data_IF_415942900621
#
_entry.id   IF_415942900621
#
_cell.length_a   1.000
_cell.length_b   1.000
_cell.length_c   1.000
_cell.angle_alpha   90.00
_cell.angle_beta   90.00
_cell.angle_gamma   90.00
#
_symmetry.space_group_name_H-M   'P 1'
#
loop_
_entity.id
_entity.type
_entity.pdbx_description
1 polymer ?
#
# COMPACT_ATOMS: atom_id res chain seq x y z
N UNK A 1 -21.90 21.72 0.24
CA UNK A 1 -21.57 20.35 0.21
C UNK A 1 -20.94 19.79 0.77
N UNK A 2 -19.74 20.43 1.67
CA UNK A 2 -18.48 19.54 2.60
C UNK A 2 -19.78 19.06 3.91
N UNK A 3 -20.59 20.20 4.33
CA UNK A 3 -21.26 19.65 5.25
C UNK A 3 -22.59 18.16 5.01
N UNK A 4 -23.06 18.22 4.01
CA UNK A 4 -23.76 17.19 3.35
C UNK A 4 -23.25 15.86 3.70
N UNK A 5 -21.77 16.14 3.38
CA UNK A 5 -21.45 14.86 2.52
C UNK A 5 -20.56 14.02 4.14
N UNK A 6 -20.15 15.08 5.17
CA UNK A 6 -20.28 15.16 6.93
C UNK A 6 -21.31 13.59 7.45
N UNK A 7 -22.64 14.55 7.16
CA UNK A 7 -23.52 13.80 8.04
C UNK A 7 -23.67 12.49 7.67
N UNK A 8 -23.54 12.23 6.23
CA UNK A 8 -23.69 10.71 6.01
C UNK A 8 -22.17 9.60 6.56
N UNK A 9 -21.23 10.26 7.49
CA UNK A 9 -20.38 9.50 7.98
C UNK A 9 -21.14 9.36 9.19
N UNK A 10 -20.86 7.81 10.08
CA UNK A 10 -21.10 7.46 10.72
C UNK A 10 -20.49 6.99 11.79
N UNK A 11 -19.38 7.47 12.70
CA UNK A 11 -18.31 6.92 13.13
C UNK A 11 -18.88 5.56 14.43
N UNK A 12 -18.44 4.80 14.66
CA UNK A 12 -18.63 3.31 15.26
C UNK A 12 -16.99 2.63 16.28
N UNK A 13 -17.74 2.48 17.51
CA UNK A 13 -16.51 2.14 18.14
C UNK A 13 -16.44 0.37 18.02
N UNK A 14 -17.63 -0.14 17.48
CA UNK A 14 -18.18 -1.38 17.50
C UNK A 14 -18.69 -1.64 15.73
N UNK A 15 -19.06 -2.66 15.90
CA UNK A 15 -19.73 -3.05 14.38
C UNK A 15 -21.11 -3.09 13.98
N UNK A 16 -21.83 -1.97 14.71
CA UNK A 16 -22.80 -1.53 14.50
C UNK A 16 -23.25 -0.93 13.05
N UNK A 17 -23.98 -1.85 12.20
CA UNK A 17 -24.74 -1.20 11.35
C UNK A 17 -23.15 -1.92 9.84
N UNK A 18 -22.18 -3.05 10.75
CA UNK A 18 -21.80 -3.94 9.46
C UNK A 18 -22.34 -5.16 8.55
N UNK A 19 -23.90 -5.26 9.17
CA UNK A 19 -24.49 -6.09 8.43
C UNK A 19 -24.99 -5.51 7.31
N UNK A 20 -24.97 -4.26 7.01
CA UNK A 20 -25.62 -3.80 5.80
C UNK A 20 -24.52 -3.05 4.74
N UNK A 21 -23.40 -3.28 5.07
CA UNK A 21 -22.42 -2.92 4.60
C UNK A 21 -22.16 -3.69 2.73
N UNK A 22 -21.67 -2.90 1.90
CA UNK A 22 -21.42 -3.76 0.64
C UNK A 22 -19.62 -3.88 0.54
N UNK A 23 -18.99 -3.11 1.16
CA UNK A 23 -17.30 -3.45 0.86
C UNK A 23 -17.15 -2.52 2.63
N UNK A 24 -15.83 -3.23 2.79
CA UNK A 24 -14.98 -3.14 4.28
C UNK A 24 -13.74 -2.71 3.43
N UNK A 25 -12.84 -1.87 3.92
CA UNK A 25 -11.60 -1.62 3.57
C UNK A 25 -10.68 -1.45 4.90
N UNK A 26 -10.29 -2.20 4.99
CA UNK A 26 -8.90 -2.57 6.81
C UNK A 26 -7.95 -1.53 6.22
N UNK A 27 -7.57 -0.69 7.42
CA UNK A 27 -6.19 0.04 6.90
C UNK A 27 -5.80 -0.11 8.72
N UNK A 28 -5.70 -1.06 9.23
CA UNK A 28 -4.83 -0.78 10.49
C UNK A 28 -3.67 -1.18 10.22
N UNK A 29 -3.03 -0.86 11.78
CA UNK A 29 -1.53 -1.37 11.80
C UNK A 29 -1.05 -2.05 10.37
N UNK A 30 0.05 -1.91 9.86
CA UNK A 30 0.97 -3.25 9.40
C UNK A 30 1.46 -4.04 9.84
N UNK A 31 0.62 -4.83 10.03
CA UNK A 31 1.29 -5.94 10.98
C UNK A 31 0.13 -7.33 10.54
N UNK A 32 0.98 -8.53 9.98
CA UNK A 32 0.12 -9.38 9.50
C UNK A 32 -0.80 -10.04 10.29
N UNK A 33 -0.59 -10.66 11.65
CA UNK A 33 -0.86 -10.77 12.72
C UNK A 33 -2.34 -9.99 13.06
N UNK A 34 -2.12 -8.73 13.22
CA UNK A 34 -3.33 -7.77 13.31
C UNK A 34 -4.04 -7.82 12.18
N UNK A 35 -3.63 -7.80 11.22
CA UNK A 35 -4.56 -7.57 10.17
C UNK A 35 -5.70 -8.52 9.88
N UNK A 36 -4.97 -10.01 10.12
CA UNK A 36 -5.09 -11.24 10.16
C UNK A 36 -6.67 -11.49 10.49
N UNK A 37 -6.54 -10.91 12.07
CA UNK A 37 -6.97 -10.97 13.56
C UNK A 37 -8.24 -10.30 13.11
N UNK A 38 -8.22 -9.28 12.50
CA UNK A 38 -9.28 -8.20 12.40
C UNK A 38 -10.44 -8.14 11.33
N UNK A 39 -9.56 -9.00 10.23
CA UNK A 39 -10.20 -9.39 8.88
C UNK A 39 -10.90 -10.43 9.51
N UNK A 40 -10.95 -11.31 9.74
CA UNK A 40 -11.58 -12.20 10.37
C UNK A 40 -12.51 -12.19 10.99
N UNK A 41 -12.46 -11.07 11.91
CA UNK A 41 -13.78 -10.92 13.26
C UNK A 41 -14.76 -10.00 12.25
N UNK A 42 -14.19 -9.49 11.13
CA UNK A 42 -14.91 -8.56 10.80
C UNK A 42 -15.53 -9.30 9.71
N UNK A 43 -14.77 -10.42 8.97
CA UNK A 43 -15.42 -11.36 7.92
C UNK A 43 -16.93 -12.31 9.09
N UNK A 44 -16.84 -12.01 10.41
CA UNK A 44 -17.96 -13.09 10.82
C UNK A 44 -19.08 -11.99 11.22
N UNK A 45 -18.74 -10.49 10.87
CA UNK A 45 -20.15 -9.21 11.00
C UNK A 45 -20.40 -9.11 9.77
N UNK A 46 -20.28 -9.15 9.00
CA UNK A 46 -21.21 -8.72 7.12
C UNK A 46 -21.73 -9.88 6.79
N UNK A 47 -22.14 -9.96 5.97
CA UNK A 47 -22.63 -10.35 4.80
C UNK A 47 -22.22 -11.41 4.12
N UNK A 48 -22.45 -12.38 3.84
CA UNK A 48 -21.63 -13.30 2.85
C UNK A 48 -21.48 -12.91 1.46
N UNK A 49 -22.11 -12.20 1.26
CA UNK A 49 -21.55 -11.32 -0.38
C UNK A 49 -21.04 -9.84 -0.24
N UNK A 50 -20.60 -8.87 1.20
CA UNK A 50 -20.24 -8.45 1.18
C UNK A 50 -18.18 -8.21 1.06
N UNK A 51 -17.56 -7.61 -0.06
CA UNK A 51 -16.29 -7.72 -0.13
C UNK A 51 -15.74 -7.15 0.85
N UNK A 52 -14.54 -7.56 1.42
CA UNK A 52 -13.26 -7.37 2.42
C UNK A 52 -12.26 -6.98 0.99
N UNK A 53 -11.71 -6.05 1.89
CA UNK A 53 -11.04 -5.71 0.99
C UNK A 53 -9.45 -4.81 1.95
N UNK A 54 -8.03 -5.30 1.71
CA UNK A 54 -7.05 -4.36 2.81
C UNK A 54 -6.25 -3.35 2.12
N UNK A 55 -6.21 -2.18 2.44
CA UNK A 55 -5.00 -1.39 2.54
C UNK A 55 -3.70 -1.21 2.53
N UNK A 56 -3.57 -3.17 2.88
CA UNK A 56 -1.97 -3.18 3.23
C UNK A 56 -0.91 -2.36 1.83
N UNK A 57 0.49 -2.28 2.09
CA UNK A 57 0.88 -1.40 1.14
C UNK A 57 1.86 -2.46 0.66
N UNK A 58 2.67 -3.63 1.85
CA UNK A 58 3.65 -4.34 1.51
C UNK A 58 3.32 -6.11 1.58
N UNK A 59 2.59 -6.10 2.50
CA UNK A 59 2.02 -7.69 2.73
C UNK A 59 1.02 -8.22 1.90
N UNK A 60 1.35 -9.29 1.69
CA UNK A 60 0.75 -10.46 0.31
C UNK A 60 -0.68 -10.73 0.45
N UNK A 61 -1.31 -10.30 -0.25
CA UNK A 61 -3.11 -10.51 -0.15
C UNK A 61 -3.15 -12.22 -0.01
N UNK A 62 -2.30 -12.73 -0.79
CA UNK A 62 -2.64 -14.39 -0.21
C UNK A 62 -2.35 -14.39 1.31
N UNK A 63 -1.67 -14.12 1.85
CA UNK A 63 -1.31 -14.42 3.17
C UNK A 63 -2.47 -13.80 4.11
N UNK A 64 -2.70 -12.77 3.78
CA UNK A 64 -3.97 -12.05 4.21
C UNK A 64 -5.35 -13.23 4.58
N UNK A 65 -5.45 -13.79 2.77
CA UNK A 65 -6.72 -14.25 2.52
C UNK A 65 -6.50 -15.59 3.30
N UNK A 66 -5.35 -16.01 3.70
CA UNK A 66 -5.39 -17.09 4.36
C UNK A 66 -6.09 -17.36 6.39
N UNK A 67 -6.59 -16.38 6.60
CA UNK A 67 -7.14 -16.17 7.63
C UNK A 67 -9.06 -16.16 7.56
N UNK A 68 -9.59 -15.99 6.18
CA UNK A 68 -11.10 -16.05 6.14
C UNK A 68 -11.41 -17.22 5.62
N UNK A 69 -12.83 -17.27 6.12
CA UNK A 69 -13.57 -18.53 5.38
C UNK A 69 -14.35 -18.22 3.94
N UNK A 70 -13.98 -16.83 3.46
CA UNK A 70 -14.83 -16.88 2.05
C UNK A 70 -13.71 -15.96 1.39
N UNK A 71 -12.14 -16.76 1.13
CA UNK A 71 -11.22 -15.43 0.77
C UNK A 71 -11.60 -15.05 -1.04
N UNK A 72 -12.86 -15.84 -1.67
CA UNK A 72 -13.10 -15.43 -2.58
C UNK A 72 -13.63 -13.98 -2.92
N UNK A 73 -13.80 -13.58 -1.70
CA UNK A 73 -14.49 -12.36 -1.53
C UNK A 73 -14.02 -10.86 -1.07
N UNK A 74 -12.42 -11.11 -1.12
CA UNK A 74 -11.66 -10.81 -0.41
C UNK A 74 -10.22 -9.93 -1.64
N UNK A 75 -9.72 -8.86 -1.82
CA UNK A 75 -8.82 -8.57 -2.49
C UNK A 75 -7.98 -7.35 -1.66
N UNK A 76 -6.72 -7.35 -2.50
CA UNK A 76 -6.50 -5.44 -1.92
C UNK A 76 -6.74 -4.31 -2.55
N UNK A 77 -6.76 -3.39 -1.99
CA UNK A 77 -7.44 -2.13 -2.46
C UNK A 77 -6.10 -1.00 -1.62
N UNK A 78 -5.09 -0.34 -2.61
CA UNK A 78 -4.12 -0.14 -2.00
C UNK A 78 -4.39 1.14 -2.83
N UNK A 79 -4.48 2.57 -1.52
CA UNK A 79 -4.17 3.80 -1.71
C UNK A 79 -3.05 4.59 -1.62
N UNK A 80 -2.78 5.26 -2.44
CA UNK A 80 -1.40 6.28 -2.39
C UNK A 80 -1.44 7.47 -1.19
N UNK A 81 -1.08 7.78 -0.55
CA UNK A 81 -1.05 9.24 0.49
C UNK A 81 -0.66 10.14 -0.66
N UNK A 82 -1.04 11.24 -0.14
CA UNK A 82 -2.61 11.63 0.32
C UNK A 82 -3.82 11.14 -0.86
N UNK A 83 -4.52 10.54 0.40
CA UNK A 83 -5.76 9.44 -1.03
C UNK A 83 -6.58 10.65 -1.40
N UNK A 84 -6.67 11.56 -0.95
CA UNK A 84 -7.62 12.75 -1.40
C UNK A 84 -7.41 13.28 -2.68
N UNK A 85 -5.78 13.24 -2.99
CA UNK A 85 -5.18 13.83 -4.37
C UNK A 85 -4.81 12.68 -5.22
N UNK A 86 -4.11 11.37 -4.64
CA UNK A 86 -3.57 10.70 -5.59
C UNK A 86 -5.10 9.83 -6.17
N UNK A 87 -4.63 9.65 -7.81
CA UNK A 87 -5.28 9.11 -8.93
C UNK A 87 -5.83 7.79 -8.64
N UNK A 88 -4.53 7.25 -8.44
CA UNK A 88 -4.21 5.53 -8.44
C UNK A 88 -4.89 5.40 -7.43
N UNK A 89 -5.21 3.74 -7.65
CA UNK A 89 -5.55 2.63 -7.00
C UNK A 89 -4.99 1.38 -7.12
N UNK A 90 -4.38 0.60 -6.70
CA UNK A 90 -4.02 -0.72 -6.81
C UNK A 90 -5.13 -1.47 -6.33
N UNK A 91 -5.85 -2.36 -7.27
CA UNK A 91 -6.70 -3.47 -6.93
C UNK A 91 -5.59 -4.63 -7.36
N UNK A 92 -5.58 -5.21 -5.89
CA UNK A 92 -4.90 -6.64 -6.01
C UNK A 92 -5.35 -8.04 -5.78
N UNK A 93 -5.40 -8.71 -6.80
CA UNK A 93 -5.94 -9.98 -7.26
C UNK A 93 -5.01 -10.74 -6.72
N UNK A 94 -5.70 -11.40 -5.21
CA UNK A 94 -5.37 -12.75 -4.98
C UNK A 94 -5.20 -13.86 -5.58
N UNK A 95 -5.06 -14.94 -5.03
CA UNK A 95 -5.10 -16.17 -5.86
C UNK A 95 -6.41 -16.70 -5.75
N UNK A 96 -7.55 -16.53 -4.60
CA UNK A 96 -8.71 -16.97 -4.49
C UNK A 96 -9.70 -15.96 -4.54
N UNK A 97 -8.97 -14.45 -4.94
CA UNK A 97 -9.96 -13.45 -5.43
C UNK A 97 -11.01 -13.68 -6.48
N UNK A 98 -12.09 -13.59 -6.41
CA UNK A 98 -13.35 -13.90 -7.40
C UNK A 98 -13.41 -12.53 -8.70
N UNK A 99 -13.33 -12.80 -9.51
CA UNK A 99 -13.71 -11.99 -10.65
C UNK A 99 -14.58 -10.63 -10.47
N UNK A 100 -15.64 -11.41 -9.66
CA UNK A 100 -17.06 -10.69 -9.52
C UNK A 100 -15.85 -9.47 -8.11
N UNK A 101 -15.21 -10.19 -7.26
CA UNK A 101 -15.00 -9.47 -6.38
C UNK A 101 -13.88 -8.53 -6.72
N UNK A 102 -13.52 -8.69 -7.54
CA UNK A 102 -12.12 -7.89 -8.50
C UNK A 102 -13.14 -6.89 -9.37
N UNK A 103 -14.26 -7.01 -9.92
CA UNK A 103 -14.86 -5.96 -10.68
C UNK A 103 -15.81 -5.29 -10.12
N UNK A 104 -16.34 -5.46 -8.80
CA UNK A 104 -17.28 -4.77 -7.85
C UNK A 104 -16.13 -3.74 -7.43
N UNK A 105 -14.87 -4.16 -7.22
CA UNK A 105 -13.95 -3.15 -6.30
C UNK A 105 -13.46 -1.97 -7.59
N UNK A 106 -13.34 -2.34 -9.00
CA UNK A 106 -12.75 -1.38 -9.36
C UNK A 106 -14.08 -0.87 -10.17
N UNK A 107 -15.24 -0.85 -9.93
CA UNK A 107 -16.37 -0.33 -9.74
C UNK A 107 -16.37 0.81 -9.29
N UNK A 108 -16.07 0.66 -7.59
CA UNK A 108 -16.31 1.28 -6.69
C UNK A 108 -15.04 2.72 -6.56
N UNK A 109 -14.19 2.00 -7.02
CA UNK A 109 -12.64 2.71 -6.98
C UNK A 109 -12.90 4.14 -8.32
N UNK A 110 -13.18 2.97 -9.66
CA UNK A 110 -14.03 3.99 -10.51
C UNK A 110 -14.69 5.40 -10.04
N UNK A 111 -16.18 4.59 -9.36
CA UNK A 111 -16.95 5.64 -8.68
C UNK A 111 -16.70 6.70 -7.68
N UNK A 112 -15.51 6.39 -7.11
CA UNK A 112 -14.78 7.40 -6.33
C UNK A 112 -13.94 8.43 -6.95
N UNK A 113 -13.67 8.13 -8.57
CA UNK A 113 -13.45 9.62 -9.23
C UNK A 113 -11.42 8.76 -9.21
N UNK A 114 -11.15 7.31 -8.38
CA UNK A 114 -10.15 6.86 -8.84
C UNK A 114 -9.73 6.65 -10.34
N UNK A 115 -8.25 6.08 -10.48
CA UNK A 115 -7.92 5.48 -11.64
C UNK A 115 -7.53 3.94 -11.42
N UNK A 116 -8.51 2.90 -11.02
CA UNK A 116 -7.51 1.99 -10.98
C UNK A 116 -7.03 0.59 -11.87
N UNK A 117 -6.16 0.31 -11.59
CA UNK A 117 -5.49 -0.86 -11.85
C UNK A 117 -5.22 -2.37 -11.25
N UNK A 118 -5.55 -3.13 -12.00
CA UNK A 118 -5.42 -4.49 -11.67
C UNK A 118 -4.30 -5.30 -11.39
N UNK A 119 -3.81 -5.32 -10.54
CA UNK A 119 -2.09 -6.16 -10.01
C UNK A 119 -2.58 -7.50 -9.85
N UNK A 120 -1.46 -8.59 -9.72
CA UNK A 120 -2.05 -9.46 -9.50
C UNK A 120 -0.83 -9.23 -8.02
N UNK A 121 -1.31 -10.49 -6.78
CA UNK A 121 -0.39 -10.70 -5.78
C UNK A 121 0.94 -11.09 -5.91
N UNK A 122 1.68 -9.61 -4.97
CA UNK A 122 3.32 -10.17 -4.90
C UNK A 122 3.77 -9.00 -3.65
N UNK A 123 4.82 -9.10 -2.66
CA UNK A 123 5.69 -8.38 -2.23
C UNK A 123 5.50 -6.94 -2.87
N UNK A 124 5.18 -5.99 -2.34
CA UNK A 124 4.98 -4.37 -2.45
C UNK A 124 4.57 -3.85 -3.91
N UNK A 125 3.14 -5.25 -4.53
CA UNK A 125 2.55 -4.95 -5.79
C UNK A 125 3.18 -4.71 -6.80
N UNK A 126 2.77 -3.63 -7.84
CA UNK A 126 3.15 -3.17 -8.86
C UNK A 126 3.72 -1.82 -8.46
N UNK A 127 3.67 -0.95 -7.65
CA UNK A 127 4.40 0.47 -7.49
C UNK A 127 5.80 0.42 -6.84
N UNK A 128 5.25 -0.34 -5.62
CA UNK A 128 6.21 -0.42 -4.58
C UNK A 128 7.41 -1.24 -5.45
N UNK A 129 7.02 -2.46 -5.99
CA UNK A 129 8.42 -3.04 -6.87
C UNK A 129 8.86 -2.66 -7.98
N UNK A 130 8.37 -1.64 -8.26
CA UNK A 130 9.32 -0.56 -9.17
C UNK A 130 9.78 0.89 -8.74
N UNK A 131 9.53 1.28 -7.54
CA UNK A 131 9.95 1.97 -7.01
C UNK A 131 11.20 1.90 -6.16
N UNK A 132 11.34 0.80 -5.53
CA UNK A 132 11.69 0.51 -4.60
C UNK A 132 13.26 -0.11 -5.53
N UNK A 133 13.64 -0.28 -6.34
CA UNK A 133 14.81 -0.19 -7.46
C UNK A 133 15.18 1.08 -7.75
N UNK A 134 14.56 2.01 -7.84
CA UNK A 134 14.59 3.57 -8.38
C UNK A 134 15.55 3.98 -7.04
N UNK A 135 14.87 3.80 -5.40
CA UNK A 135 15.52 4.37 -4.31
C UNK A 135 16.97 3.43 -4.08
N UNK A 136 17.05 2.17 -4.48
CA UNK A 136 18.48 0.96 -4.38
C UNK A 136 19.68 2.03 -5.61
N UNK A 137 19.10 2.59 -6.75
CA UNK A 137 19.72 3.42 -7.78
C UNK A 137 20.31 5.01 -7.43
N UNK A 138 19.33 4.93 -6.72
CA UNK A 138 19.30 6.49 -5.85
C UNK A 138 20.81 6.20 -4.45
N UNK A 139 20.27 5.00 -4.02
CA UNK A 139 21.34 4.83 -2.98
C UNK A 139 22.71 4.58 -3.46
N UNK A 140 23.14 4.35 -4.59
CA UNK A 140 23.80 3.83 -5.45
C UNK A 140 24.61 4.94 -5.71
N UNK A 141 24.15 6.28 -6.58
CA UNK A 141 24.22 7.49 -6.65
C UNK A 141 25.13 7.99 -5.22
N UNK A 142 24.34 8.03 -4.43
CA UNK A 142 25.13 8.58 -3.16
C UNK A 142 26.44 8.13 -2.80
N UNK A 143 26.24 6.54 -2.71
CA UNK A 143 28.01 5.80 -2.60
C UNK A 143 28.82 6.60 -3.32
N UNK A 144 28.10 6.81 -4.89
CA UNK A 144 29.83 7.14 -5.31
C UNK A 144 29.52 8.92 -5.16
N UNK A 145 29.39 9.45 -3.88
CA UNK A 145 29.26 10.81 -4.37
C UNK A 145 29.14 11.44 -4.89
N UNK A 146 27.62 11.22 -5.30
CA UNK A 146 26.37 12.62 -5.92
C UNK A 146 25.99 13.35 -4.76
N UNK A 147 25.94 14.67 -4.71
CA UNK A 147 24.97 15.26 -4.29
C UNK A 147 23.36 14.95 -3.87
N UNK A 148 23.13 14.41 -3.18
CA UNK A 148 21.03 14.12 -3.04
C UNK A 148 20.76 15.37 -3.35
N UNK A 149 20.65 16.91 -3.47
CA UNK A 149 20.16 17.71 -3.80
C UNK A 149 19.99 17.88 -5.33
N UNK A 150 21.42 17.63 -6.03
CA UNK A 150 21.49 17.84 -7.64
C UNK A 150 20.48 16.15 -8.13
N UNK A 151 20.75 15.40 -7.15
CA UNK A 151 19.74 14.28 -7.98
C UNK A 151 18.50 14.81 -8.02
N UNK A 152 18.03 14.97 -7.23
CA UNK A 152 16.66 15.40 -6.47
C UNK A 152 16.50 16.36 -7.72
N UNK A 153 17.28 17.49 -7.82
CA UNK A 153 16.91 18.84 -8.90
C UNK A 153 16.80 17.49 -10.29
N UNK A 154 17.82 17.07 -10.75
CA UNK A 154 17.92 16.51 -12.45
C UNK A 154 16.51 15.90 -12.12
N UNK A 155 16.24 14.70 -11.31
CA UNK A 155 14.76 14.05 -11.83
C UNK A 155 13.62 14.94 -11.91
N UNK A 156 13.70 16.13 -11.02
CA UNK A 156 12.26 16.73 -11.39
C UNK A 156 12.36 17.95 -12.53
N UNK A 157 13.47 18.17 -12.94
CA UNK A 157 13.63 19.49 -13.28
C UNK A 157 13.54 18.24 -15.31
N UNK A 158 14.60 17.76 -15.44
CA UNK A 158 14.93 16.95 -16.27
C UNK A 158 13.96 15.52 -16.74
N UNK A 159 13.93 14.98 -16.14
CA UNK A 159 13.14 13.59 -15.93
C UNK A 159 11.19 13.75 -15.55
N UNK A 160 11.11 14.71 -14.91
CA UNK A 160 9.87 15.25 -14.88
C UNK A 160 9.06 14.75 -13.78
N UNK A 161 9.91 14.36 -12.87
CA UNK A 161 8.89 13.29 -11.67
C UNK A 161 8.50 14.77 -10.57
N UNK A 162 7.33 14.33 -10.12
CA UNK A 162 7.05 15.62 -8.89
C UNK A 162 7.73 15.95 -8.15
N UNK A 163 8.51 14.87 -7.75
CA UNK A 163 9.57 14.87 -6.27
C UNK A 163 10.57 13.85 -6.73
N UNK A 164 12.15 14.57 -5.95
CA UNK A 164 13.13 13.77 -6.20
C UNK A 164 13.57 12.92 -4.68
N UNK A 165 14.33 11.81 -5.54
CA UNK A 165 14.10 10.44 -4.33
C UNK A 165 14.24 10.64 -3.13
N UNK A 166 15.53 12.07 -2.71
CA UNK A 166 15.62 12.19 -1.31
C UNK A 166 14.32 12.87 -1.08
N UNK A 167 13.82 14.02 -1.40
CA UNK A 167 12.44 14.68 -1.01
C UNK A 167 11.27 13.49 -0.48
N UNK A 168 11.27 12.40 -1.84
CA UNK A 168 10.30 11.35 -1.51
C UNK A 168 10.49 10.69 -0.36
N UNK A 169 11.36 10.09 -0.21
CA UNK A 169 11.63 9.32 0.93
C UNK A 169 11.56 9.78 2.23
N UNK A 170 11.85 11.46 2.09
CA UNK A 170 11.51 11.91 3.55
C UNK A 170 9.74 12.39 3.95
N UNK A 171 9.44 12.70 2.51
CA UNK A 171 8.01 12.58 3.22
C UNK A 171 7.11 11.16 2.91
N UNK A 172 7.79 10.15 2.27
CA UNK A 172 7.11 8.54 3.12
C UNK A 172 7.30 8.15 4.47
N UNK A 173 8.72 8.65 5.11
CA UNK A 173 9.16 8.46 5.86
C UNK A 173 10.23 7.41 5.65
N UNK A 174 11.27 7.33 6.58
CA UNK A 174 12.18 6.82 6.48
C UNK A 174 12.58 5.20 7.21
N UNK A 175 11.34 5.15 8.06
CA UNK A 175 11.05 3.78 8.92
C UNK A 175 10.26 3.31 7.86
N UNK A 176 9.58 3.65 7.40
CA UNK A 176 8.29 2.94 6.12
C UNK A 176 8.87 2.62 5.13
N UNK A 177 9.59 3.05 4.64
CA UNK A 177 10.63 2.77 3.72
C UNK A 177 11.29 1.51 3.98
N UNK A 178 12.67 1.81 5.13
CA UNK A 178 13.19 0.71 5.89
C UNK A 178 12.15 -0.42 6.04
N UNK A 179 11.21 -0.32 6.45
CA UNK A 179 10.18 -1.55 6.76
C UNK A 179 9.83 -2.53 5.33
N UNK A 180 9.14 -1.61 4.52
CA UNK A 180 9.09 -2.11 3.01
C UNK A 180 10.62 -2.56 2.35
N UNK A 181 11.21 -2.00 2.43
CA UNK A 181 12.55 -2.60 1.76
C UNK A 181 12.63 -3.76 2.24
N UNK A 182 12.68 -4.20 3.41
CA UNK A 182 12.72 -5.61 4.36
C UNK A 182 12.02 -6.55 3.92
N UNK A 183 10.57 -6.02 3.54
CA UNK A 183 9.76 -7.34 2.71
C UNK A 183 10.13 -7.39 1.56
N UNK A 184 10.33 -6.56 0.79
CA UNK A 184 10.43 -6.21 -0.98
C UNK A 184 11.97 -7.60 -0.85
N UNK A 185 12.68 -7.06 0.21
CA UNK A 185 13.98 -8.05 0.10
C UNK A 185 13.85 -9.55 0.31
N UNK A 186 12.85 -9.22 0.84
CA UNK A 186 12.46 -11.10 1.87
C UNK A 186 11.70 -11.93 0.46
N UNK A 187 10.82 -11.15 -0.44
CA UNK A 187 10.18 -11.56 -1.50
C UNK A 187 11.06 -11.77 -2.63
N UNK A 188 11.88 -10.93 -2.91
CA UNK A 188 12.74 -11.12 -4.04
C UNK A 188 14.30 -11.43 -3.70
N UNK A 189 14.76 -11.87 -3.04
CA UNK A 189 15.91 -12.06 -2.39
C UNK A 189 17.27 -11.91 -3.88
N UNK A 190 16.94 -12.73 -4.74
CA UNK A 190 17.79 -12.24 -5.90
C UNK A 190 17.87 -11.26 -6.65
N UNK A 191 17.18 -10.59 -6.22
CA UNK A 191 16.84 -9.05 -7.09
C UNK A 191 16.89 -7.40 -5.89
N UNK A 192 16.61 -7.56 -4.88
CA UNK A 192 16.30 -6.81 -3.96
C UNK A 192 17.02 -6.67 -2.78
N UNK A 193 17.64 -8.26 -2.56
CA UNK A 193 18.70 -8.32 -1.28
C UNK A 193 20.10 -7.10 -1.79
N UNK A 194 19.84 -6.95 -0.17
CA UNK A 194 21.47 -6.23 -0.62
C UNK A 194 22.91 -6.61 0.21
N UNK A 195 23.88 -6.73 0.17
CA UNK A 195 24.95 -6.93 1.42
C UNK A 195 25.62 -5.90 2.01
N UNK A 196 24.71 -4.68 1.53
CA UNK A 196 25.79 -3.20 2.40
C UNK A 196 24.46 -2.50 2.80
N UNK A 197 25.17 -1.61 3.66
CA UNK A 197 24.26 -0.74 4.38
C UNK A 197 24.22 1.01 3.61
N UNK A 198 22.69 0.72 2.87
CA UNK A 198 22.53 1.78 2.33
C UNK A 198 22.05 3.61 2.86
N UNK A 199 21.24 4.61 2.49
CA UNK A 199 20.78 5.58 2.91
C UNK A 199 19.59 5.56 3.63
N UNK A 200 18.97 5.00 3.80
CA UNK A 200 17.73 4.53 4.28
C UNK A 200 18.22 3.94 5.61
N UNK A 201 19.20 2.81 5.44
CA UNK A 201 19.52 2.02 6.86
C UNK A 201 20.01 3.11 7.52
N UNK A 202 20.72 3.94 7.03
CA UNK A 202 21.77 5.01 7.83
C UNK A 202 21.07 5.86 9.05
N UNK A 203 19.29 6.06 8.09
CA UNK A 203 18.91 7.34 8.28
C UNK A 203 17.73 6.49 9.43
N UNK A 204 17.84 5.32 9.33
CA UNK A 204 16.75 4.51 10.48
C UNK A 204 17.57 4.54 11.63
N UNK A 205 18.21 3.52 11.54
CA UNK A 205 19.52 3.67 12.80
C UNK A 205 19.82 4.90 13.14
N UNK A 206 20.19 6.43 12.63
CA UNK A 206 19.94 7.11 13.01
C UNK A 206 18.85 7.76 13.77
N UNK A 207 16.92 7.25 13.72
CA UNK A 207 16.19 7.51 14.40
C UNK A 207 15.68 8.66 13.58
N UNK A 208 16.38 8.86 12.44
CA UNK A 208 15.84 10.31 11.23
C UNK A 208 14.69 9.52 10.27
N UNK A 209 13.66 9.84 10.76
CA UNK A 209 12.46 9.45 9.96
C UNK A 209 11.63 10.23 8.41
N UNK A 210 12.08 11.24 8.48
CA UNK A 210 11.46 12.52 7.63
C UNK A 210 10.66 13.27 8.67
#
# INVERSE_FOLDING_TARGET
KMAGVISTIHPTLDYSGFERVDVVVEAVVENPKVKKAVLAETEDQVRPDTVLASNTSTIPINELASALKRPENFCGMHFFNPVHRMPLVEIIRGEKSSDETIAKVVAWASQMGKTPIVVNDCPGFFVNRVLFPYFAGFSQLLRDGADFRKVDKVMEKQFGWPMGPAYLLDVVGIDTAHHAQAVMSAGFPQRMQKDYRDAIDALFDANRFG
#
